data_IF_486159811195
#
_entry.id   IF_486159811195
#
_cell.length_a   1.000
_cell.length_b   1.000
_cell.length_c   1.000
_cell.angle_alpha   90.00
_cell.angle_beta   90.00
_cell.angle_gamma   90.00
#
_symmetry.space_group_name_H-M   'P 1'
#
loop_
_entity.id
_entity.type
_entity.pdbx_description
1 polymer ?
#
# COMPACT_ATOMS: atom_id res chain seq x y z
N UNK A 1 -0.06 13.17 -10.46
CA UNK A 1 -1.33 12.93 -10.58
C UNK A 1 -1.97 12.18 -9.95
N UNK A 2 -3.20 12.01 -9.62
CA UNK A 2 -4.21 11.19 -8.69
C UNK A 2 -3.90 9.95 -9.10
N UNK A 3 -3.73 9.05 -8.11
CA UNK A 3 -3.80 7.43 -8.23
C UNK A 3 -5.13 7.03 -8.47
N UNK A 4 -5.21 6.92 -9.75
CA UNK A 4 -6.72 5.93 -10.60
C UNK A 4 -6.70 5.50 -10.91
N UNK A 5 -7.31 4.43 -12.03
CA UNK A 5 -7.87 3.89 -13.10
C UNK A 5 -9.01 4.66 -13.56
N UNK A 6 -8.46 5.24 -14.90
CA UNK A 6 -9.47 5.48 -15.62
C UNK A 6 -9.98 4.17 -17.18
N UNK A 7 -9.10 3.82 -17.05
CA UNK A 7 -9.70 2.55 -18.16
C UNK A 7 -9.77 1.06 -18.03
N UNK A 8 -10.21 -0.06 -18.11
CA UNK A 8 -9.72 -1.13 -17.73
C UNK A 8 -8.51 -1.67 -18.16
N UNK A 9 -7.87 -1.60 -19.48
CA UNK A 9 -6.78 -2.29 -19.78
C UNK A 9 -5.66 -1.92 -18.54
N UNK A 10 -5.68 -0.77 -18.39
CA UNK A 10 -4.47 0.03 -17.40
C UNK A 10 -4.94 -0.54 -16.14
N UNK A 11 -6.15 -0.75 -15.23
CA UNK A 11 -6.50 -1.49 -14.43
C UNK A 11 -5.76 -3.24 -14.59
N UNK A 12 -6.41 -3.82 -15.57
CA UNK A 12 -5.92 -5.06 -15.80
C UNK A 12 -4.45 -5.28 -15.33
N UNK A 13 -3.73 -4.67 -16.12
CA UNK A 13 -2.31 -4.37 -16.47
C UNK A 13 -1.86 -4.13 -15.06
N UNK A 14 -2.24 -3.60 -13.87
CA UNK A 14 -2.04 -3.42 -13.01
C UNK A 14 -2.28 -4.34 -11.84
N UNK A 15 -3.27 -5.03 -11.90
CA UNK A 15 -3.54 -6.41 -11.25
C UNK A 15 -2.33 -6.91 -11.71
N UNK A 16 -2.34 -7.74 -12.63
CA UNK A 16 -1.36 -8.59 -13.19
C UNK A 16 0.16 -8.18 -12.21
N UNK A 17 0.43 -7.15 -12.42
CA UNK A 17 1.68 -6.62 -11.39
C UNK A 17 1.57 -7.30 -10.25
N UNK A 18 0.38 -6.68 -9.32
CA UNK A 18 -0.15 -6.94 -7.93
C UNK A 18 -0.18 -8.28 -7.83
N UNK A 19 -0.82 -8.99 -8.56
CA UNK A 19 -1.01 -10.67 -8.51
C UNK A 19 0.70 -11.38 -8.39
N UNK A 20 1.71 -10.61 -9.65
CA UNK A 20 2.71 -11.28 -9.58
C UNK A 20 3.74 -11.11 -8.19
N UNK A 21 2.95 -9.89 -7.17
CA UNK A 21 3.69 -9.44 -5.99
C UNK A 21 3.03 -10.28 -4.70
N UNK A 22 2.02 -10.94 -5.32
CA UNK A 22 1.08 -11.38 -3.81
C UNK A 22 2.11 -12.17 -2.83
N UNK A 23 2.95 -13.39 -3.32
CA UNK A 23 3.58 -14.04 -2.80
C UNK A 23 4.42 -13.27 -1.48
N UNK A 24 4.80 -12.29 -1.96
CA UNK A 24 5.88 -10.95 -1.57
C UNK A 24 5.59 -10.51 -0.11
N UNK A 25 4.20 -9.90 -0.61
CA UNK A 25 3.42 -9.54 0.21
C UNK A 25 3.09 -10.09 1.66
N UNK A 26 2.57 -11.75 1.71
CA UNK A 26 2.12 -12.75 1.98
C UNK A 26 3.40 -12.13 2.45
N UNK A 27 4.60 -12.72 2.65
CA UNK A 27 6.26 -13.44 3.52
C UNK A 27 6.06 -12.08 3.97
N UNK A 28 5.92 -10.76 3.65
CA UNK A 28 6.27 -9.68 4.85
C UNK A 28 5.79 -9.84 5.73
N UNK A 29 4.23 -10.25 6.25
CA UNK A 29 3.68 -10.31 7.40
C UNK A 29 4.77 -11.21 8.13
N UNK A 30 6.17 -12.08 8.03
CA UNK A 30 6.78 -12.89 8.56
C UNK A 30 8.34 -11.92 8.92
N UNK A 31 8.55 -11.43 7.59
CA UNK A 31 9.40 -10.91 7.48
C UNK A 31 10.09 -9.57 8.23
N UNK A 32 8.44 -8.49 8.01
CA UNK A 32 8.70 -7.81 8.81
C UNK A 32 8.02 -7.35 9.94
N UNK A 33 8.43 -6.25 10.49
CA UNK A 33 7.65 -5.90 11.98
C UNK A 33 6.64 -5.39 11.46
N UNK A 34 5.66 -5.37 12.64
CA UNK A 34 4.56 -4.73 12.07
C UNK A 34 4.35 -3.18 11.93
N UNK A 35 5.60 -2.51 12.99
CA UNK A 35 6.15 -1.15 12.48
C UNK A 35 6.83 -1.02 10.93
N UNK A 36 8.18 -1.70 10.85
CA UNK A 36 8.27 -1.53 9.63
C UNK A 36 7.07 -1.65 8.57
N UNK A 37 6.48 -2.71 8.27
CA UNK A 37 5.24 -2.65 7.43
C UNK A 37 4.62 -1.68 7.50
N UNK A 38 3.86 -1.07 8.40
CA UNK A 38 3.27 0.51 8.72
C UNK A 38 3.79 1.82 8.14
N UNK A 39 5.13 1.48 8.39
CA UNK A 39 6.31 2.73 8.03
C UNK A 39 6.42 2.79 6.49
N UNK A 40 6.31 1.35 5.23
CA UNK A 40 5.86 1.39 4.53
C UNK A 40 4.27 2.03 3.54
N UNK A 41 3.99 2.07 4.42
CA UNK A 41 2.20 1.87 4.11
C UNK A 41 2.21 3.73 4.13
N UNK A 42 2.09 4.09 5.76
CA UNK A 42 2.40 5.04 5.86
C UNK A 42 3.34 6.70 5.10
N UNK A 43 4.61 6.06 4.85
CA UNK A 43 5.27 6.86 3.37
C UNK A 43 4.65 6.67 2.44
N UNK A 44 3.61 5.76 1.61
CA UNK A 44 3.38 5.50 0.61
C UNK A 44 2.06 6.48 0.51
N UNK A 45 1.49 6.29 1.28
CA UNK A 45 0.07 7.30 1.74
C UNK A 45 0.35 8.94 1.41
N UNK A 46 1.49 9.38 2.02
CA UNK A 46 2.25 10.69 2.39
C UNK A 46 1.90 11.15 1.36
N UNK A 47 2.43 10.47 -0.11
CA UNK A 47 2.34 10.76 -1.55
C UNK A 47 0.52 10.95 -2.46
N UNK A 48 0.56 9.93 -2.00
CA UNK A 48 -0.69 9.34 -2.85
C UNK A 48 -2.19 9.37 -2.48
N UNK A 49 -2.11 10.54 -1.10
CA UNK A 49 -3.79 10.85 -0.32
C UNK A 49 -4.90 10.24 -0.91
N UNK A 50 -4.84 8.82 -0.72
CA UNK A 50 -5.86 8.15 -0.65
C UNK A 50 -6.76 7.94 0.85
N UNK A 51 -7.87 8.47 1.29
CA UNK A 51 -8.65 8.62 2.72
C UNK A 51 -8.72 6.91 3.03
N UNK A 52 -9.17 5.84 2.56
CA UNK A 52 -9.24 4.91 2.82
C UNK A 52 -7.98 4.26 3.25
N UNK A 53 -6.88 4.20 2.41
CA UNK A 53 -5.51 3.81 3.22
C UNK A 53 -5.14 4.46 4.61
N UNK A 54 -5.22 6.41 4.25
CA UNK A 54 -4.83 7.05 5.15
C UNK A 54 -5.71 6.58 6.83
N UNK A 55 -7.01 6.21 6.45
CA UNK A 55 -7.70 5.89 7.63
C UNK A 55 -7.37 4.66 8.45
N UNK A 56 -7.27 3.20 7.70
CA UNK A 56 -6.59 2.33 7.72
C UNK A 56 -5.02 2.11 8.45
N UNK A 57 -4.67 2.23 7.79
CA UNK A 57 -3.08 2.68 7.93
C UNK A 57 -2.35 3.37 9.04
N UNK A 58 -3.29 4.12 9.35
CA UNK A 58 -3.07 5.47 10.02
C UNK A 58 -3.13 4.65 11.57
N UNK A 59 -4.26 4.00 11.48
CA UNK A 59 -4.81 3.55 12.83
C UNK A 59 -3.54 1.96 13.55
N UNK A 60 -3.62 1.04 12.19
CA UNK A 60 -2.52 -0.10 12.15
C UNK A 60 -1.04 0.87 12.51
N UNK A 61 -0.36 1.95 11.82
CA UNK A 61 0.49 2.03 12.56
C UNK A 61 0.92 2.95 14.01
N UNK A 62 -0.81 3.92 14.24
CA UNK A 62 -0.51 4.33 15.62
C UNK A 62 -0.33 2.98 16.41
N UNK A 63 -0.98 1.84 16.64
CA UNK A 63 -0.76 0.51 17.36
C UNK A 63 0.01 -0.06 16.96
N UNK A 64 1.39 0.13 15.96
CA UNK A 64 2.37 -0.44 15.93
C UNK A 64 3.29 0.47 16.49
N UNK A 65 3.59 1.54 17.20
CA UNK A 65 4.19 2.47 17.51
C UNK A 65 4.73 3.48 16.52
N UNK A 66 4.07 3.37 15.64
CA UNK A 66 5.07 4.35 13.94
C UNK A 66 4.21 5.93 14.63
N UNK A 67 5.27 6.46 14.32
CA UNK A 67 4.23 8.80 14.51
C UNK A 67 3.52 8.49 12.80
N UNK A 68 3.07 7.84 12.99
CA UNK A 68 1.78 7.92 11.76
C UNK A 68 1.28 9.27 11.44
N UNK A 69 0.71 9.93 12.11
CA UNK A 69 0.84 11.39 11.41
C UNK A 69 1.65 12.17 10.91
N UNK A 70 3.07 11.88 11.68
CA UNK A 70 4.14 12.68 11.49
C UNK A 70 5.06 12.10 9.75
N UNK A 71 4.56 10.81 9.58
CA UNK A 71 5.12 10.02 8.55
C UNK A 71 4.13 10.75 7.39
N UNK A 72 2.76 10.82 7.55
CA UNK A 72 2.05 10.97 6.42
C UNK A 72 1.84 12.41 6.16
N UNK A 73 1.84 13.14 7.15
CA UNK A 73 1.87 14.50 7.08
C UNK A 73 3.27 15.34 6.45
N UNK A 74 4.47 14.63 6.43
CA UNK A 74 5.66 15.12 5.44
C UNK A 74 5.95 15.63 4.38
N UNK A 75 6.21 16.65 4.22
CA UNK A 75 7.07 17.19 2.81
C UNK A 75 7.76 16.32 1.65
N UNK A 76 9.16 16.31 2.80
CA UNK A 76 10.37 15.61 2.30
C UNK A 76 10.38 14.27 2.46
N UNK A 77 11.33 13.94 1.64
CA UNK A 77 12.16 12.54 1.67
C UNK A 77 12.56 12.39 3.16
N UNK A 78 13.29 13.42 3.73
CA UNK A 78 14.24 13.27 4.84
C UNK A 78 13.47 13.50 5.96
N UNK A 79 12.23 14.49 6.02
CA UNK A 79 11.64 14.45 6.75
C UNK A 79 10.25 12.77 7.09
N UNK A 80 10.31 12.54 6.24
CA UNK A 80 9.42 11.36 6.01
C UNK A 80 9.85 10.50 6.58
N UNK A 81 11.82 10.66 6.43
CA UNK A 81 12.61 8.80 7.42
C UNK A 81 13.20 9.34 8.38
N UNK A 82 13.05 10.66 8.46
CA UNK A 82 13.06 11.54 10.58
C UNK A 82 12.25 11.37 11.26
N UNK A 83 11.27 11.03 10.75
CA UNK A 83 9.81 10.61 11.32
C UNK A 83 9.64 9.25 11.59
N UNK A 84 9.81 8.44 10.60
CA UNK A 84 9.98 6.87 10.62
C UNK A 84 10.51 6.27 11.95
N UNK A 85 12.27 7.42 11.71
CA UNK A 85 12.93 6.58 13.09
C UNK A 85 14.60 7.17 12.79
N UNK A 86 15.70 7.00 13.71
CA UNK A 86 16.85 7.29 13.40
C UNK A 86 17.48 6.90 12.20
N UNK A 87 18.35 7.88 11.59
CA UNK A 87 19.07 7.42 10.84
C UNK A 87 20.12 5.85 10.68
N UNK A 88 19.78 4.93 11.79
CA UNK A 88 20.47 3.87 12.08
C UNK A 88 19.39 2.59 11.97
N UNK A 89 18.10 3.19 11.65
CA UNK A 89 16.89 2.10 12.09
C UNK A 89 16.73 1.65 10.72
N UNK A 90 15.77 0.52 10.73
CA UNK A 90 15.55 0.12 9.10
C UNK A 90 14.23 0.82 9.07
N UNK A 91 13.43 1.48 9.35
CA UNK A 91 12.52 1.95 9.90
C UNK A 91 12.49 3.08 8.64
N UNK A 92 13.99 3.95 9.16
CA UNK A 92 14.16 4.95 8.08
C UNK A 92 14.69 4.66 6.78
N UNK A 93 15.45 3.92 6.46
CA UNK A 93 15.59 3.71 4.92
C UNK A 93 14.24 2.88 4.23
N UNK A 94 13.64 2.38 4.70
CA UNK A 94 12.15 1.78 4.34
C UNK A 94 10.88 3.17 4.06
N UNK A 95 11.13 4.15 5.27
CA UNK A 95 10.34 5.27 4.47
C UNK A 95 11.05 6.07 3.88
N UNK A 96 12.33 6.55 3.38
CA UNK A 96 13.31 6.72 2.21
C UNK A 96 12.64 6.30 1.10
N UNK A 97 12.98 4.83 0.83
CA UNK A 97 12.68 4.07 -0.09
C UNK A 97 11.37 4.39 -0.51
N UNK A 98 10.11 3.80 0.21
CA UNK A 98 8.61 3.76 -0.01
C UNK A 98 8.18 4.65 -0.37
N UNK A 99 8.51 6.56 0.11
CA UNK A 99 8.06 7.41 -0.36
C UNK A 99 8.97 7.62 -1.46
N UNK A 100 10.24 7.52 -2.05
CA UNK A 100 10.74 7.64 -3.79
C UNK A 100 10.00 6.86 -4.65
N UNK A 101 9.43 5.72 -3.67
CA UNK A 101 8.51 4.59 -4.71
C UNK A 101 7.14 4.87 -4.95
N UNK A 102 6.33 6.00 -3.89
CA UNK A 102 5.40 6.59 -4.52
C UNK A 102 5.28 7.84 -5.14
N UNK A 103 6.71 8.25 -5.26
CA UNK A 103 6.79 9.82 -6.62
C UNK A 103 7.04 8.76 -7.76
N UNK A 104 7.82 8.49 -7.94
CA UNK A 104 8.37 7.64 -9.06
C UNK A 104 8.22 6.12 -9.63
N UNK A 105 8.06 5.85 -8.64
CA UNK A 105 7.79 4.30 -9.05
C UNK A 105 9.00 3.30 -8.57
N UNK A 106 9.23 2.15 -8.76
CA UNK A 106 10.59 1.52 -9.15
C UNK A 106 11.51 2.07 -8.99
N UNK A 107 12.83 2.31 -8.48
CA UNK A 107 13.90 2.48 -8.69
C UNK A 107 15.08 1.15 -8.23
N UNK A 108 15.87 0.96 -9.42
CA UNK A 108 16.85 0.03 -9.10
C UNK A 108 18.07 0.20 -8.29
N UNK A 109 18.39 1.63 -8.30
CA UNK A 109 19.26 2.34 -7.39
C UNK A 109 18.82 2.28 -5.79
N UNK A 110 17.64 2.85 -6.11
CA UNK A 110 17.18 2.92 -4.19
C UNK A 110 16.70 1.75 -3.70
N UNK A 111 16.55 0.57 -4.63
CA UNK A 111 16.37 -1.29 -3.98
C UNK A 111 17.53 -1.15 -3.62
N UNK A 112 18.39 -0.90 -4.10
CA UNK A 112 19.87 -1.30 -3.89
C UNK A 112 20.66 -0.81 -2.66
N UNK A 113 20.05 0.22 -2.64
CA UNK A 113 20.43 1.01 -1.02
C UNK A 113 20.07 0.36 -0.05
N UNK A 114 18.75 0.49 -0.18
CA UNK A 114 17.33 -0.45 1.00
C UNK A 114 17.93 -1.91 1.01
N UNK A 115 18.61 -2.48 0.12
CA UNK A 115 19.00 -4.03 0.36
C UNK A 115 20.19 -3.87 0.89
N UNK A 116 21.29 -3.39 0.71
CA UNK A 116 22.60 -3.00 1.41
C UNK A 116 22.51 -2.63 2.78
N UNK A 117 21.17 -2.11 3.53
CA UNK A 117 20.79 -2.05 4.76
C UNK A 117 19.73 -3.11 5.68
N UNK A 118 18.59 -3.52 4.71
CA UNK A 118 17.98 -4.11 5.20
C UNK A 118 17.95 -5.61 4.77
N UNK A 119 19.07 -5.81 3.66
CA UNK A 119 19.08 -7.24 3.28
C UNK A 119 17.98 -7.38 1.73
N UNK A 120 18.45 -8.40 1.29
CA UNK A 120 17.97 -8.59 0.48
C UNK A 120 16.37 -8.88 -0.15
N UNK A 121 16.20 -9.58 0.65
CA UNK A 121 14.56 -10.26 1.03
C UNK A 121 13.41 -9.34 1.29
N UNK A 122 14.23 -9.24 2.67
CA UNK A 122 13.94 -8.04 3.02
C UNK A 122 13.32 -6.60 2.24
N UNK A 123 14.32 -5.73 1.80
CA UNK A 123 13.67 -5.26 0.71
C UNK A 123 12.99 -5.49 -0.62
N UNK A 124 13.17 -6.66 -0.85
CA UNK A 124 12.02 -7.54 -1.90
C UNK A 124 10.91 -7.29 -1.43
N UNK A 125 10.37 -7.34 -0.03
CA UNK A 125 9.47 -7.44 0.68
C UNK A 125 8.58 -6.01 0.87
N UNK A 126 9.46 -5.35 1.17
CA UNK A 126 9.50 -3.41 1.14
C UNK A 126 8.58 -3.41 -0.16
N UNK A 127 9.36 -3.42 -1.05
CA UNK A 127 8.86 -2.97 -2.36
C UNK A 127 7.32 -3.79 -3.23
N UNK A 128 7.00 -5.41 -2.61
CA UNK A 128 5.94 -5.78 -2.79
C UNK A 128 4.71 -4.57 -1.64
N UNK A 129 5.10 -4.53 -0.80
CA UNK A 129 4.53 -3.73 -0.08
C UNK A 129 4.19 -2.01 -0.57
N UNK A 130 4.88 -1.15 -1.09
CA UNK A 130 4.86 -0.75 -2.11
C UNK A 130 3.89 -0.50 -3.04
N UNK A 131 4.01 -1.45 -3.87
CA UNK A 131 3.24 -1.90 -4.80
C UNK A 131 1.82 -2.35 -3.97
N UNK A 132 1.36 -2.78 -3.16
CA UNK A 132 0.16 -3.72 -2.50
C UNK A 132 -0.37 -2.17 -2.16
N UNK A 133 0.22 -0.84 -1.53
CA UNK A 133 -0.54 0.03 -1.09
C UNK A 133 -0.85 1.08 -2.32
N UNK A 134 -0.20 1.32 -3.07
CA UNK A 134 -0.47 1.65 -4.90
C UNK A 134 -1.34 1.00 -5.60
N UNK A 135 -1.86 0.02 -5.28
CA UNK A 135 -2.95 -0.73 -5.04
C UNK A 135 -4.18 -0.20 -4.74
N UNK A 136 -4.35 -0.41 -3.16
CA UNK A 136 -5.17 0.26 -2.79
C UNK A 136 -5.00 1.41 -3.02
N UNK A 137 -4.09 2.48 -3.18
CA UNK A 137 -4.75 3.91 -3.48
C UNK A 137 -5.33 4.25 -4.67
N UNK A 138 -4.60 3.26 -5.76
CA UNK A 138 -5.61 3.25 -7.09
C UNK A 138 -7.10 3.18 -6.77
N UNK A 139 -7.29 1.81 -6.72
CA UNK A 139 -8.77 1.29 -5.88
C UNK A 139 -9.82 2.53 -4.94
N UNK A 140 -9.29 2.73 -4.31
CA UNK A 140 -9.78 3.80 -3.02
C UNK A 140 -10.14 4.89 -4.19
N UNK A 141 -9.24 6.12 -4.60
CA UNK A 141 -8.85 6.80 -5.69
C UNK A 141 -10.13 7.06 -6.80
N UNK A 142 -10.18 5.46 -7.09
CA UNK A 142 -10.92 5.12 -8.60
C UNK A 142 -12.66 5.30 -7.68
N UNK A 143 -12.83 4.35 -6.82
CA UNK A 143 -14.26 4.39 -6.29
C UNK A 143 -14.72 5.90 -5.61
N UNK A 144 -13.82 6.52 -4.82
CA UNK A 144 -13.95 8.31 -4.94
C UNK A 144 -14.25 8.88 -5.90
N UNK A 145 -14.07 8.72 -6.78
CA UNK A 145 -14.00 9.72 -8.37
C UNK A 145 -15.24 9.38 -8.96
N UNK A 146 -15.57 7.48 -8.96
CA UNK A 146 -16.55 7.26 -9.40
C UNK A 146 -17.96 8.42 -9.22
N UNK A 147 -18.06 8.79 -7.91
CA UNK A 147 -19.11 10.00 -7.80
C UNK A 147 -19.20 11.32 -8.62
N UNK A 148 -17.80 11.96 -8.63
CA UNK A 148 -17.77 12.94 -9.38
C UNK A 148 -17.62 12.81 -10.81
N UNK A 149 -17.00 11.95 -11.36
CA UNK A 149 -16.41 11.31 -12.72
C UNK A 149 -17.01 10.48 -13.17
N UNK A 150 -18.45 9.79 -13.22
CA UNK A 150 -19.09 8.78 -13.74
C UNK A 150 -18.54 8.10 -14.85
N UNK A 151 -17.40 6.26 -14.93
CA UNK A 151 -17.69 5.85 -16.23
C UNK A 151 -18.50 4.57 -16.36
N UNK A 152 -18.44 3.85 -17.13
CA UNK A 152 -18.96 2.69 -17.20
C UNK A 152 -17.87 1.47 -16.57
N UNK A 153 -16.78 1.92 -16.71
CA UNK A 153 -15.72 1.13 -16.46
C UNK A 153 -15.87 1.46 -14.55
N UNK A 154 -15.76 2.79 -14.47
CA UNK A 154 -15.59 3.17 -12.68
C UNK A 154 -16.91 3.45 -12.41
N UNK A 155 -18.18 2.46 -12.95
CA UNK A 155 -18.85 2.25 -11.88
C UNK A 155 -19.14 0.41 -11.79
N UNK A 156 -19.05 -0.46 -12.80
CA UNK A 156 -18.20 -1.08 -12.17
C UNK A 156 -17.34 -1.30 -11.64
N UNK A 157 -16.52 -0.92 -11.66
CA UNK A 157 -14.79 -0.91 -10.27
C UNK A 157 -15.67 -1.39 -9.53
N UNK A 158 -16.51 -0.22 -9.23
CA UNK A 158 -16.98 0.35 -7.78
C UNK A 158 -17.70 -0.44 -7.21
N UNK A 159 -19.15 -1.17 -8.06
CA UNK A 159 -19.67 -2.20 -7.83
C UNK A 159 -18.68 -3.57 -7.33
N UNK A 160 -17.73 -3.52 -7.80
CA UNK A 160 -16.97 -5.04 -7.67
C UNK A 160 -16.25 -4.99 -6.48
N UNK A 161 -15.44 -3.57 -6.12
CA UNK A 161 -14.65 -3.45 -5.28
C UNK A 161 -15.13 -2.58 -4.04
N UNK A 162 -16.48 -1.61 -4.34
CA UNK A 162 -16.52 -1.01 -3.26
C UNK A 162 -16.80 -1.87 -1.70
N UNK A 163 -17.70 -3.02 -1.51
CA UNK A 163 -17.59 -3.85 -0.66
C UNK A 163 -16.75 -4.19 0.33
N UNK A 164 -15.21 -3.73 -0.87
CA UNK A 164 -14.30 -4.17 -0.10
C UNK A 164 -13.57 -3.30 0.87
N UNK A 165 -13.55 -2.05 -0.06
CA UNK A 165 -13.90 -0.69 0.66
C UNK A 165 -14.45 -0.57 1.78
N UNK A 166 -15.76 -0.45 1.87
CA UNK A 166 -16.87 -0.48 3.03
C UNK A 166 -16.34 -1.30 4.29
N UNK A 167 -15.91 -2.19 4.01
CA UNK A 167 -14.81 -3.36 5.02
C UNK A 167 -14.14 -2.67 5.72
N UNK A 168 -13.02 -1.49 4.93
CA UNK A 168 -11.88 -1.07 5.18
C UNK A 168 -12.17 -0.33 6.14
N UNK A 169 -13.30 0.87 5.62
CA UNK A 169 -13.80 1.97 6.42
C UNK A 169 -14.38 1.21 7.98
N UNK A 170 -14.82 0.15 7.86
CA UNK A 170 -15.56 -0.49 9.27
C UNK A 170 -14.62 -0.84 9.62
N UNK A 171 -13.61 -1.91 9.10
CA UNK A 171 -12.64 -1.92 10.31
C UNK A 171 -11.52 -0.73 10.83
N UNK A 172 -10.82 0.11 9.99
CA UNK A 172 -10.36 1.16 10.34
C UNK A 172 -10.95 2.31 11.60
N UNK A 173 -12.85 2.42 11.38
CA UNK A 173 -13.52 2.93 12.87
C UNK A 173 -13.61 2.16 13.99
N UNK A 174 -13.41 0.78 14.05
CA UNK A 174 -13.17 -0.27 14.92
C UNK A 174 -12.09 0.23 15.40
N UNK A 175 -10.36 0.11 14.41
CA UNK A 175 -9.23 0.45 14.89
C UNK A 175 -8.93 1.34 15.53
N UNK A 176 -9.96 2.46 15.90
CA UNK A 176 -9.63 3.90 16.48
C UNK A 176 -9.80 3.90 17.68
N UNK A 177 -10.91 3.01 18.43
CA UNK A 177 -11.25 1.91 19.81
C UNK A 177 -9.11 1.41 20.82
N UNK A 178 -8.65 0.65 19.88
CA UNK A 178 -7.42 0.41 20.41
C UNK A 178 -6.78 1.46 20.55
N UNK A 179 -5.68 1.34 21.92
CA UNK A 179 -4.79 2.00 22.08
C UNK A 179 -3.66 1.99 20.93
N UNK A 180 -2.89 2.66 22.22
CA UNK A 180 -1.60 2.97 20.51
C UNK A 180 -0.69 2.21 21.61
N UNK A 181 0.28 1.57 20.54
CA UNK A 181 0.79 0.74 21.02
C UNK A 181 -0.03 -0.44 21.15
N UNK A 182 -0.80 -1.53 20.36
CA UNK A 182 -1.48 -2.13 20.64
C UNK A 182 -1.19 -3.74 21.08
N UNK A 183 -1.81 -4.14 21.03
CA UNK A 183 -0.97 -5.80 21.40
C UNK A 183 -0.92 -6.30 20.09
N UNK A 184 0.73 -6.84 20.28
CA UNK A 184 1.25 -7.33 19.86
C UNK A 184 0.82 -8.20 18.37
N UNK A 185 0.20 -8.82 19.52
CA UNK A 185 -0.44 -10.10 18.88
C UNK A 185 -1.56 -9.84 17.49
N UNK A 186 -2.01 -8.74 17.82
CA UNK A 186 -3.34 -8.42 17.01
C UNK A 186 -2.66 -7.35 15.61
N UNK A 187 -1.27 -6.80 15.86
CA UNK A 187 -0.83 -6.41 15.27
C UNK A 187 -0.40 -7.43 13.62
N UNK A 188 0.69 -8.56 14.27
CA UNK A 188 0.34 -9.48 13.18
C UNK A 188 -0.60 -10.45 12.31
N UNK A 189 -1.62 -10.35 13.11
CA UNK A 189 -2.64 -10.62 12.65
C UNK A 189 -3.06 -10.42 11.39
N UNK A 190 -2.88 -8.87 11.61
CA UNK A 190 -3.38 -7.81 10.71
C UNK A 190 -2.73 -7.61 9.40
N UNK A 191 -1.19 -7.97 9.99
CA UNK A 191 -0.62 -7.92 8.84
C UNK A 191 0.08 -9.30 7.91
N UNK A 192 -1.01 -10.20 8.27
CA UNK A 192 -1.09 -11.31 7.81
C UNK A 192 -2.56 -11.57 6.88
N UNK A 193 -3.51 -10.89 7.86
CA UNK A 193 -5.16 -11.42 7.03
C UNK A 193 -5.12 -10.54 5.86
N UNK A 194 -5.06 -8.82 6.51
CA UNK A 194 -5.10 -8.22 5.49
C UNK A 194 -4.47 -8.32 3.57
N UNK A 195 -3.57 -8.74 3.55
CA UNK A 195 -3.24 -9.16 1.97
C UNK A 195 -3.97 -10.42 1.87
N UNK A 196 -4.37 -11.25 2.47
CA UNK A 196 -5.00 -12.68 2.09
C UNK A 196 -6.37 -11.91 1.58
N UNK A 197 -7.32 -11.18 2.45
CA UNK A 197 -8.45 -10.66 2.34
C UNK A 197 -8.55 -9.97 1.12
N UNK A 198 -7.34 -9.18 0.70
CA UNK A 198 -7.36 -8.12 -0.33
C UNK A 198 -7.13 -9.24 -1.96
N UNK A 199 -6.11 -10.17 -1.47
CA UNK A 199 -5.58 -10.86 -2.40
C UNK A 199 -6.95 -11.86 -2.89
N UNK A 200 -7.49 -12.04 -2.21
CA UNK A 200 -9.04 -13.02 -2.42
C UNK A 200 -9.74 -11.89 -3.86
N UNK A 201 -9.96 -10.49 -3.80
CA UNK A 201 -10.24 -9.80 -4.96
C UNK A 201 -9.52 -9.19 -6.07
N UNK A 202 -8.33 -9.09 -5.79
CA UNK A 202 -6.92 -9.24 -6.68
C UNK A 202 -6.91 -9.72 -7.35
N UNK A 203 -6.91 -11.46 -7.38
CA UNK A 203 -6.41 -12.19 -7.88
C UNK A 203 -7.44 -12.79 -9.19
N UNK A 204 -8.64 -12.39 -8.93
CA UNK A 204 -9.93 -12.82 -10.17
C UNK A 204 -9.38 -12.15 -11.27
N UNK A 205 -9.36 -10.38 -11.01
CA UNK A 205 -8.93 -9.54 -11.96
C UNK A 205 -7.33 -9.89 -12.61
N UNK A 206 -6.62 -9.70 -11.57
CA UNK A 206 -5.09 -10.46 -11.83
C UNK A 206 -5.06 -11.14 -13.29
N UNK A 207 -6.10 -12.41 -12.76
CA UNK A 207 -5.78 -13.77 -13.77
C UNK A 207 -6.66 -13.32 -14.98
N UNK A 208 -7.82 -12.08 -15.27
CA UNK A 208 -8.17 -11.75 -16.33
C UNK A 208 -7.30 -11.32 -17.03
N UNK A 209 -6.51 -10.26 -16.75
CA UNK A 209 -5.13 -9.10 -16.81
C UNK A 209 -4.10 -10.13 -17.83
N UNK A 210 -3.91 -11.13 -16.92
CA UNK A 210 -3.07 -12.15 -17.86
C UNK A 210 -3.17 -12.66 -19.48
N UNK A 211 -4.68 -13.09 -19.08
CA UNK A 211 -4.97 -13.11 -20.62
C UNK A 211 -5.86 -11.92 -21.33
N UNK A 212 -5.64 -10.93 -21.51
CA UNK A 212 -5.71 -9.59 -22.00
C UNK A 212 -4.74 -9.15 -23.23
N UNK A 213 -5.57 -9.67 -24.08
CA UNK A 213 -4.64 -9.25 -25.58
C UNK A 213 -3.98 -7.56 -25.94
N UNK A 214 -4.78 -6.77 -24.89
CA UNK A 214 -4.30 -5.51 -25.26
C UNK A 214 -4.04 -4.78 -23.87
N UNK A 215 -3.01 -5.28 -23.33
CA UNK A 215 -1.97 -4.70 -22.12
C UNK A 215 -1.97 -3.46 -22.67
N UNK A 216 -2.13 -2.30 -22.15
CA UNK A 216 -1.82 -0.57 -22.72
C UNK A 216 -0.33 -0.91 -21.94
N UNK A 217 0.66 0.36 -22.91
CA UNK A 217 1.54 0.78 -22.14
C UNK A 217 1.49 1.05 -20.64
N UNK A 218 2.94 0.87 -20.26
CA UNK A 218 3.27 0.49 -18.32
C UNK A 218 3.27 1.87 -18.00
N UNK A 219 2.28 2.65 -16.86
CA UNK A 219 2.41 3.67 -15.93
C UNK A 219 3.38 3.60 -14.87
N UNK A 220 4.19 4.59 -15.84
CA UNK A 220 5.79 5.01 -14.53
C UNK A 220 5.17 5.42 -13.36
#
# INVERSE_FOLDING_TARGET
MPYLWDDISTCLKDHTEFLTALPLIVASAFLLTPAEGETVHLSVNSVTACPYCTGLHGNLGRMAGCDSKGIEGAKTDEECASKAGSTSSNEHEIALYARTFAKSGYSADAQKTLSAKVGQTKAKCVNAMCLFLKWGSYGGNTINDTVSNPSIFKIGFSLYYGPLYVIVKVVSALLTVMPTNGPKALNRVMSFALPIIAGAWIVPVGMLGFFWPFAGKKRD
#
